data_IF_929798248355
#
_entry.id   IF_929798248355
#
_cell.length_a   1.000
_cell.length_b   1.000
_cell.length_c   1.000
_cell.angle_alpha   90.00
_cell.angle_beta   90.00
_cell.angle_gamma   90.00
#
_symmetry.space_group_name_H-M   'P 1'
#
loop_
_entity.id
_entity.type
_entity.pdbx_description
1 polymer ?
#
# COMPACT_ATOMS: atom_id res chain seq x y z
N UNK A 1 -12.08 -33.35 4.79
CA UNK A 1 -12.06 -32.52 3.67
C UNK A 1 -10.70 -31.93 2.80
N UNK A 2 -10.69 -31.76 1.96
CA UNK A 2 -9.64 -31.52 1.23
C UNK A 2 -8.80 -29.91 1.84
N UNK A 3 -8.09 -29.73 2.14
CA UNK A 3 -7.00 -28.74 2.50
C UNK A 3 -6.83 -28.05 1.68
N UNK A 4 -6.88 -26.67 1.40
CA UNK A 4 -7.29 -25.82 -0.10
C UNK A 4 -5.28 -25.46 -0.28
N UNK A 5 -4.89 -25.54 -1.70
CA UNK A 5 -3.49 -25.27 -2.11
C UNK A 5 -3.56 -23.66 -1.93
N UNK A 6 -2.81 -23.37 -1.11
CA UNK A 6 -2.68 -21.78 -0.81
C UNK A 6 -1.11 -21.52 -1.10
N UNK A 7 -0.75 -20.33 -2.25
CA UNK A 7 0.62 -19.77 -2.78
C UNK A 7 0.42 -18.44 -1.55
N UNK A 8 2.10 -18.47 -1.50
CA UNK A 8 2.23 -16.96 -1.03
C UNK A 8 3.36 -16.89 -2.45
N UNK A 9 2.56 -15.33 -2.73
CA UNK A 9 3.54 -14.96 -3.66
C UNK A 9 4.37 -13.38 -3.29
N UNK A 10 5.44 -13.09 -3.20
CA UNK A 10 6.15 -12.03 -2.25
C UNK A 10 7.08 -11.90 -4.15
N UNK A 11 6.87 -10.56 -3.87
CA UNK A 11 8.00 -9.53 -4.76
C UNK A 11 8.69 -8.59 -4.20
N UNK A 12 9.77 -8.81 -4.03
CA UNK A 12 10.64 -7.78 -2.77
C UNK A 12 10.93 -6.44 -3.33
N UNK A 13 10.58 -5.27 -2.91
CA UNK A 13 10.14 -4.17 -3.63
C UNK A 13 11.59 -3.25 -3.06
N UNK A 14 12.09 -2.43 -4.15
CA UNK A 14 13.09 -1.50 -4.06
C UNK A 14 14.59 -2.26 -4.48
N UNK A 15 14.39 -3.24 -4.54
CA UNK A 15 15.73 -4.18 -4.91
C UNK A 15 15.96 -4.72 -6.12
N UNK A 16 14.98 -4.04 -7.72
CA UNK A 16 15.09 -4.27 -8.54
C UNK A 16 15.08 -5.81 -9.19
N UNK A 17 13.90 -6.33 -8.51
CA UNK A 17 13.20 -7.46 -9.31
C UNK A 17 13.54 -8.01 -10.45
N UNK A 18 14.05 -9.09 -11.13
CA UNK A 18 13.72 -9.28 -12.87
C UNK A 18 12.10 -9.29 -13.16
N UNK A 19 11.15 -9.82 -12.15
CA UNK A 19 9.82 -9.68 -12.15
C UNK A 19 9.11 -9.35 -11.04
N UNK A 20 8.51 -7.86 -10.91
CA UNK A 20 7.88 -7.37 -10.53
C UNK A 20 8.14 -6.11 -10.05
N UNK A 21 9.54 -5.84 -10.51
CA UNK A 21 10.35 -4.74 -9.86
C UNK A 21 9.58 -3.47 -10.28
N UNK A 22 8.93 -3.59 -11.33
CA UNK A 22 8.69 -2.32 -11.96
C UNK A 22 6.75 -2.85 -12.45
N UNK A 23 6.27 -0.68 -12.43
CA UNK A 23 4.92 -1.09 -11.90
C UNK A 23 3.87 -2.20 -13.25
N UNK A 24 3.39 -3.08 -12.47
CA UNK A 24 2.25 -3.81 -13.02
C UNK A 24 3.12 -4.84 -13.98
N UNK A 25 4.35 -5.54 -13.60
CA UNK A 25 4.61 -6.36 -14.37
C UNK A 25 5.15 -7.66 -13.48
N UNK A 26 4.77 -7.62 -12.38
CA UNK A 26 4.01 -8.95 -11.34
C UNK A 26 2.61 -9.42 -11.59
N UNK A 27 1.70 -8.69 -12.43
CA UNK A 27 0.28 -8.75 -12.12
C UNK A 27 -0.14 -10.47 -13.29
N UNK A 28 0.97 -10.59 -14.67
CA UNK A 28 0.73 -11.55 -15.52
C UNK A 28 0.98 -12.83 -14.81
N UNK A 29 2.17 -13.08 -13.39
CA UNK A 29 2.45 -14.11 -12.58
C UNK A 29 1.80 -14.22 -11.41
N UNK A 30 0.94 -13.07 -11.16
CA UNK A 30 0.15 -13.62 -9.95
C UNK A 30 -1.20 -14.00 -10.70
N UNK A 31 -1.60 -13.52 -11.91
CA UNK A 31 -3.01 -14.29 -12.64
C UNK A 31 -2.12 -15.53 -12.96
N UNK A 32 -1.37 -16.19 -13.33
CA UNK A 32 -0.78 -17.44 -13.41
C UNK A 32 -0.65 -18.31 -12.04
N UNK A 33 -0.54 -17.84 -11.28
CA UNK A 33 -0.55 -18.40 -10.04
C UNK A 33 -1.98 -18.88 -9.26
N UNK A 34 -2.57 -17.52 -9.43
CA UNK A 34 -3.91 -17.64 -8.74
C UNK A 34 -4.72 -18.52 -10.03
N UNK A 35 -4.78 -19.26 -10.94
CA UNK A 35 -5.22 -19.84 -11.51
C UNK A 35 -5.11 -21.22 -11.30
N UNK A 36 -4.23 -21.46 -10.51
CA UNK A 36 -3.43 -23.15 -10.36
C UNK A 36 -3.47 -23.17 -8.46
N UNK A 37 -3.79 -22.06 -7.96
CA UNK A 37 -4.15 -22.28 -6.33
C UNK A 37 -5.60 -21.96 -6.19
N UNK A 38 -5.60 -22.60 -5.08
CA UNK A 38 -7.61 -22.07 -4.30
C UNK A 38 -7.03 -21.16 -3.56
N UNK A 39 -6.10 -20.71 -3.19
CA UNK A 39 -6.08 -19.43 -2.77
C UNK A 39 -4.68 -18.96 -3.02
N UNK A 40 -4.49 -17.38 -2.80
CA UNK A 40 -3.11 -16.49 -3.51
C UNK A 40 -2.99 -15.54 -1.93
N UNK A 41 -2.15 -15.28 -1.18
CA UNK A 41 -1.76 -14.48 -0.46
C UNK A 41 -0.69 -13.97 -0.94
N UNK A 42 -0.55 -12.68 -1.15
CA UNK A 42 0.43 -11.61 -1.90
C UNK A 42 0.18 -10.03 -1.22
N UNK A 43 0.80 -9.02 -1.36
CA UNK A 43 1.18 -7.67 -1.18
C UNK A 43 0.94 -6.82 -2.30
N UNK A 44 0.43 -5.44 -1.93
CA UNK A 44 0.58 -4.59 -2.74
C UNK A 44 1.08 -4.04 -4.08
N UNK A 45 2.32 -4.31 -4.12
CA UNK A 45 3.49 -4.07 -5.17
C UNK A 45 3.13 -5.09 -6.14
N UNK A 46 2.45 -6.30 -5.76
CA UNK A 46 2.57 -7.91 -6.73
C UNK A 46 1.56 -7.15 -7.53
N UNK A 47 0.29 -6.81 -7.33
CA UNK A 47 -1.06 -6.42 -8.01
C UNK A 47 -1.16 -5.06 -8.48
N UNK A 48 -0.78 -3.93 -8.23
CA UNK A 48 -0.60 -2.48 -8.89
C UNK A 48 0.34 -2.02 -9.50
N UNK A 49 0.14 -1.71 -10.57
CA UNK A 49 0.59 -0.98 -11.77
C UNK A 49 0.24 0.30 -11.62
N UNK A 50 0.63 0.92 -10.55
CA UNK A 50 0.27 2.75 -10.29
C UNK A 50 -0.93 2.53 -10.05
N UNK A 51 -1.66 3.19 -10.78
CA UNK A 51 -3.16 3.56 -10.34
C UNK A 51 -4.03 2.14 -11.08
N UNK A 52 -3.69 1.36 -12.05
CA UNK A 52 -4.17 0.08 -12.39
C UNK A 52 -3.93 -0.73 -11.65
N UNK A 53 -4.86 -1.63 -10.93
CA UNK A 53 -5.27 -2.92 -10.45
C UNK A 53 -5.80 -4.02 -11.37
N UNK A 54 -5.73 -5.42 -10.83
CA UNK A 54 -6.47 -6.08 -11.18
C UNK A 54 -7.14 -6.76 -10.24
N UNK A 55 -8.88 -7.51 -10.05
CA UNK A 55 -9.28 -7.96 -8.88
C UNK A 55 -9.19 -9.18 -9.21
N UNK A 56 -8.74 -9.62 -8.73
CA UNK A 56 -8.54 -11.43 -8.38
C UNK A 56 -9.40 -12.28 -7.12
N UNK A 57 -10.25 -12.98 -7.35
CA UNK A 57 -11.89 -13.05 -6.46
C UNK A 57 -10.91 -14.32 -5.34
N UNK A 58 -9.74 -14.54 -5.56
CA UNK A 58 -9.07 -15.78 -4.61
C UNK A 58 -7.54 -15.35 -3.91
N UNK A 59 -7.84 -14.13 -4.18
CA UNK A 59 -6.44 -13.20 -3.59
C UNK A 59 -6.80 -12.28 -2.41
N UNK A 60 -5.75 -12.77 -1.30
CA UNK A 60 -6.11 -12.19 -0.35
C UNK A 60 -4.63 -10.62 -0.01
N UNK A 61 -4.54 -9.65 0.17
CA UNK A 61 -4.03 -8.95 -0.14
C UNK A 61 -3.21 -8.35 1.15
N UNK A 62 -1.93 -8.65 1.88
CA UNK A 62 -2.11 -8.55 2.89
C UNK A 62 -0.59 -7.21 3.00
N UNK A 63 -0.29 -6.44 3.56
CA UNK A 63 0.87 -5.63 4.26
C UNK A 63 2.04 -6.36 4.58
N UNK A 64 3.17 -5.85 3.72
CA UNK A 64 4.48 -6.19 4.09
C UNK A 64 4.66 -6.64 5.21
N UNK A 65 4.66 -6.28 6.63
CA UNK A 65 5.06 -6.54 7.72
C UNK A 65 3.72 -7.72 8.38
N UNK A 66 2.94 -7.48 7.75
CA UNK A 66 1.76 -8.59 8.05
C UNK A 66 1.99 -9.28 8.04
N UNK A 67 2.13 -9.99 6.58
CA UNK A 67 2.55 -10.91 5.50
C UNK A 67 4.01 -11.79 6.57
N UNK A 68 5.10 -10.87 6.80
CA UNK A 68 6.11 -11.69 7.87
C UNK A 68 5.55 -11.94 9.17
N UNK A 69 4.48 -11.50 9.89
CA UNK A 69 4.48 -11.85 11.28
C UNK A 69 2.94 -13.25 11.02
N UNK A 70 2.65 -12.91 9.31
CA UNK A 70 1.68 -14.29 9.13
C UNK A 70 2.45 -15.98 9.22
N UNK A 71 4.12 -15.56 8.62
CA UNK A 71 5.22 -16.41 7.99
C UNK A 71 5.79 -16.79 9.30
N UNK A 72 5.72 -15.99 10.25
CA UNK A 72 6.18 -16.29 11.74
C UNK A 72 5.62 -17.06 12.12
N UNK A 73 4.35 -16.97 12.01
CA UNK A 73 3.07 -17.85 12.45
C UNK A 73 2.99 -16.98 14.11
N UNK A 74 3.11 -15.87 13.91
CA UNK A 74 2.46 -14.39 14.62
C UNK A 74 1.10 -14.12 14.74
N UNK A 75 0.84 -13.81 13.57
CA UNK A 75 -0.73 -13.57 13.04
C UNK A 75 -1.25 -14.70 12.10
N UNK A 76 -2.50 -14.45 12.42
CA UNK A 76 -3.72 -15.58 11.42
C UNK A 76 -4.18 -14.62 10.64
N UNK A 77 -4.17 -14.84 9.19
CA UNK A 77 -5.24 -14.11 8.67
C UNK A 77 -6.35 -14.59 7.84
N UNK A 78 -7.84 -13.49 8.07
CA UNK A 78 -8.86 -14.24 8.35
C UNK A 78 -9.68 -13.37 7.09
N UNK A 79 -9.84 -13.97 5.61
CA UNK A 79 -10.40 -13.47 4.76
C UNK A 79 -12.08 -12.76 5.32
N UNK A 80 -12.34 -11.94 4.63
CA UNK A 80 -13.35 -11.15 4.83
C UNK A 80 -13.73 -10.53 2.88
N UNK A 81 -15.10 -10.96 3.26
CA UNK A 81 -16.03 -10.10 1.82
C UNK A 81 -15.44 -8.54 1.62
N UNK A 82 -15.18 -7.76 2.27
CA UNK A 82 -15.04 -6.27 2.49
C UNK A 82 -14.81 -5.56 3.61
N UNK A 83 -13.43 -4.98 3.44
CA UNK A 83 -12.85 -4.23 4.80
C UNK A 83 -13.99 -2.58 4.44
N UNK A 84 -14.09 -2.53 5.73
CA UNK A 84 -14.62 -0.83 6.00
C UNK A 84 -13.21 0.13 5.47
N UNK A 85 -12.93 0.81 5.10
CA UNK A 85 -11.65 1.70 4.67
C UNK A 85 -11.70 3.18 5.02
N UNK A 86 -11.08 3.40 6.46
CA UNK A 86 -10.76 4.47 6.65
C UNK A 86 -9.81 5.42 5.73
N UNK A 87 -10.11 6.50 5.21
CA UNK A 87 -9.20 7.35 4.50
C UNK A 87 -8.41 8.47 5.36
N UNK A 88 -7.21 8.45 5.33
CA UNK A 88 -5.86 9.50 5.68
C UNK A 88 -5.41 10.58 4.88
N UNK A 89 -6.09 11.68 5.01
CA UNK A 89 -4.97 13.03 4.02
C UNK A 89 -4.51 13.50 4.82
N UNK A 90 -3.03 13.48 4.09
CA UNK A 90 -1.75 14.52 4.46
C UNK A 90 -2.34 15.82 4.94
N UNK A 91 -2.25 16.24 6.08
CA UNK A 91 -2.55 18.12 5.58
C UNK A 91 -1.59 18.79 4.85
N UNK A 92 -0.36 18.11 4.67
CA UNK A 92 0.43 18.95 3.51
C UNK A 92 -0.23 19.02 2.23
N UNK A 93 -1.35 17.80 2.01
CA UNK A 93 -1.87 17.94 0.44
C UNK A 93 -2.57 19.50 0.51
N UNK A 94 -2.34 20.18 -0.82
CA UNK A 94 -2.92 21.07 -1.33
C UNK A 94 -4.28 21.09 -1.23
N UNK A 95 -5.24 22.38 -0.74
CA UNK A 95 -6.41 22.05 -0.88
C UNK A 95 -7.24 21.88 -2.28
N UNK A 96 -7.02 21.72 -3.45
CA UNK A 96 -7.51 21.47 -4.55
C UNK A 96 -7.14 19.77 -4.81
N UNK A 97 -6.09 19.54 -4.74
CA UNK A 97 -5.77 18.35 -4.62
C UNK A 97 -6.37 17.34 -3.66
N UNK A 98 -6.58 17.47 -2.01
CA UNK A 98 -7.51 17.45 -1.12
C UNK A 98 -8.76 17.06 -1.94
N UNK A 99 -9.50 17.76 -2.74
CA UNK A 99 -10.81 17.50 -2.94
C UNK A 99 -10.89 16.84 -3.87
N UNK A 100 -9.84 16.49 -4.68
CA UNK A 100 -9.60 15.46 -5.99
C UNK A 100 -9.49 14.67 -5.49
N UNK A 101 -8.98 14.37 -4.18
CA UNK A 101 -8.72 12.49 -3.41
C UNK A 101 -10.14 12.12 -3.02
N UNK A 102 -10.74 13.33 -2.39
CA UNK A 102 -12.56 12.94 -1.41
C UNK A 102 -13.35 13.00 -2.65
N UNK A 103 -13.47 13.61 -3.85
CA UNK A 103 -13.93 13.04 -4.90
C UNK A 103 -13.80 11.40 -5.42
N UNK A 104 -12.66 11.16 -5.88
CA UNK A 104 -12.33 10.17 -6.23
C UNK A 104 -12.81 8.77 -5.16
N UNK A 105 -12.38 8.98 -3.76
CA UNK A 105 -13.15 7.99 -2.97
C UNK A 105 -14.72 8.42 -3.16
N UNK A 106 -15.26 9.67 -3.17
CA UNK A 106 -16.50 9.28 -3.78
C UNK A 106 -17.20 8.59 -4.70
N UNK A 107 -16.07 8.67 -6.08
CA UNK A 107 -16.49 8.07 -6.96
C UNK A 107 -16.28 6.02 -7.29
N UNK A 108 -15.01 6.13 -6.03
CA UNK A 108 -14.72 4.28 -5.71
C UNK A 108 -15.74 3.45 -4.84
N UNK A 109 -16.79 4.45 -3.90
CA UNK A 109 -18.39 4.13 -3.31
C UNK A 109 -19.16 3.96 -4.35
N UNK A 110 -19.39 4.48 -5.19
CA UNK A 110 -20.10 5.12 -6.08
C UNK A 110 -20.16 3.98 -7.32
N UNK A 111 -19.07 3.41 -7.40
CA UNK A 111 -18.82 2.79 -8.57
C UNK A 111 -18.33 1.40 -8.84
N UNK A 112 -17.24 1.36 -8.10
CA UNK A 112 -17.15 -0.13 -7.45
C UNK A 112 -17.46 -0.71 -5.58
N UNK A 113 -18.46 0.16 -5.09
CA UNK A 113 -19.07 -0.26 -3.75
C UNK A 113 -18.40 -0.16 -2.68
N UNK A 114 -17.12 0.21 -2.81
CA UNK A 114 -16.20 0.00 -1.81
C UNK A 114 -16.91 0.96 -0.46
N UNK A 115 -16.52 0.26 0.95
CA UNK A 115 -17.05 0.50 2.18
C UNK A 115 -16.24 1.42 2.72
N UNK A 116 -16.49 2.84 2.52
CA UNK A 116 -15.53 3.73 3.07
C UNK A 116 -16.55 4.44 4.40
N UNK A 117 -15.43 4.39 5.28
CA UNK A 117 -15.78 5.13 6.87
C UNK A 117 -16.14 6.82 6.78
N UNK A 118 -14.96 7.01 7.82
CA UNK A 118 -14.41 8.47 7.74
C UNK A 118 -13.43 8.95 6.92
N UNK A 119 -12.78 10.21 6.53
CA UNK A 119 -11.75 10.36 6.30
C UNK A 119 -11.37 11.55 7.79
N UNK A 120 -9.93 11.64 8.02
CA UNK A 120 -9.30 12.53 8.57
C UNK A 120 -8.15 13.01 7.86
N UNK A 121 -7.72 14.44 8.55
CA UNK A 121 -6.83 15.33 8.07
C UNK A 121 -5.85 14.45 9.04
N UNK A 122 -4.47 14.39 8.61
CA UNK A 122 -3.37 14.64 9.84
C UNK A 122 -3.13 15.99 10.26
N UNK A 123 -3.04 16.28 11.65
CA UNK A 123 -2.81 17.30 12.43
C UNK A 123 -1.94 18.29 12.05
N UNK A 124 -0.67 17.44 11.07
CA UNK A 124 0.49 17.71 11.01
C UNK A 124 0.73 17.55 9.23
N UNK A 125 1.86 18.35 9.02
CA UNK A 125 2.12 17.75 7.44
C UNK A 125 2.79 16.56 7.47
N UNK A 126 3.09 15.47 7.08
CA UNK A 126 3.71 14.21 7.01
C UNK A 126 5.31 14.32 6.86
N UNK A 127 5.75 15.26 6.17
CA UNK A 127 6.74 15.96 5.56
C UNK A 127 7.40 14.02 5.25
N UNK A 128 7.52 13.59 4.27
CA UNK A 128 7.57 12.71 3.58
C UNK A 128 8.92 12.81 2.86
N UNK A 129 10.14 12.07 2.97
CA UNK A 129 11.46 12.67 2.60
C UNK A 129 12.05 10.77 1.91
N UNK A 130 12.16 11.19 0.72
CA UNK A 130 12.50 10.02 0.01
C UNK A 130 14.57 10.17 -0.29
N UNK A 131 15.07 8.97 0.46
CA UNK A 131 16.63 8.58 0.09
C UNK A 131 16.94 7.44 -0.50
N UNK A 132 17.84 7.50 -0.83
CA UNK A 132 18.89 5.71 -1.89
C UNK A 132 19.71 5.31 -0.52
N UNK A 133 19.80 4.05 -0.39
CA UNK A 133 20.70 3.19 0.54
C UNK A 133 21.71 3.98 -0.42
N UNK A 134 23.37 3.39 0.16
CA UNK A 134 24.56 3.03 -0.72
C UNK A 134 24.53 1.59 -1.45
N UNK A 135 23.63 0.86 -1.06
CA UNK A 135 23.16 -0.56 -1.81
C UNK A 135 22.83 -0.14 -3.21
N UNK A 136 21.72 0.86 -3.41
CA UNK A 136 21.24 1.39 -4.93
C UNK A 136 19.62 1.07 -4.31
N UNK A 137 18.97 0.99 -3.22
CA UNK A 137 18.18 0.45 -2.39
C UNK A 137 17.08 1.73 -2.11
N UNK A 138 16.40 2.35 -2.72
CA UNK A 138 15.47 3.23 -2.37
C UNK A 138 14.97 3.09 -0.82
N UNK A 139 14.63 4.13 0.16
CA UNK A 139 14.84 4.18 1.50
C UNK A 139 13.53 5.51 1.98
N UNK A 140 12.75 5.84 2.55
CA UNK A 140 12.40 7.24 2.99
C UNK A 140 11.85 6.97 3.86
N UNK A 141 11.68 8.59 4.91
CA UNK A 141 10.88 8.64 5.85
C UNK A 141 9.62 9.71 5.83
N UNK A 142 9.28 9.76 7.24
CA UNK A 142 8.09 10.74 7.47
C UNK A 142 8.62 11.52 8.45
N UNK A 143 8.38 13.50 8.37
CA UNK A 143 8.80 13.80 9.84
C UNK A 143 7.99 14.01 11.02
N UNK A 144 6.36 13.40 10.80
CA UNK A 144 5.51 13.50 11.83
C UNK A 144 4.84 12.15 11.97
N UNK A 145 5.27 11.29 12.22
CA UNK A 145 4.93 9.97 12.40
C UNK A 145 3.69 9.70 13.38
N UNK A 146 3.75 10.91 14.41
CA UNK A 146 2.88 10.94 15.41
C UNK A 146 1.52 11.33 14.79
N UNK A 147 1.57 12.35 13.65
CA UNK A 147 0.26 12.53 13.09
C UNK A 147 -0.39 11.43 12.43
N UNK A 148 0.49 10.97 11.25
CA UNK A 148 -0.14 9.37 10.87
C UNK A 148 -0.88 8.80 11.92
N UNK A 149 -0.31 8.38 13.01
CA UNK A 149 -0.61 7.18 13.91
C UNK A 149 -1.86 7.79 14.76
N UNK A 150 -2.26 8.98 15.09
CA UNK A 150 -3.32 9.82 15.47
C UNK A 150 -4.79 9.79 14.54
N UNK A 151 -4.37 9.96 13.22
CA UNK A 151 -5.23 9.96 12.60
C UNK A 151 -5.48 8.71 12.22
N UNK A 152 -4.55 7.57 12.06
CA UNK A 152 -5.02 6.28 12.56
C UNK A 152 -5.85 5.35 13.57
N UNK A 153 -5.20 6.03 14.46
CA UNK A 153 -6.16 5.69 15.31
C UNK A 153 -7.57 6.26 15.93
N UNK A 154 -7.80 7.94 15.27
CA UNK A 154 -8.91 7.50 15.32
C UNK A 154 -10.12 6.88 14.15
N UNK A 155 -9.51 7.09 13.04
CA UNK A 155 -10.32 6.31 11.80
C UNK A 155 -10.35 4.93 12.56
N UNK A 156 -9.70 3.91 13.73
CA UNK A 156 -10.00 3.38 13.75
C UNK A 156 -10.95 2.83 14.49
N UNK A 157 -11.05 3.37 15.67
CA UNK A 157 -11.54 3.44 17.19
C UNK A 157 -12.42 4.10 16.72
N UNK A 158 -13.03 5.46 16.56
CA UNK A 158 -13.79 6.19 16.42
C UNK A 158 -15.19 5.48 15.14
N UNK A 159 -14.49 5.43 13.99
CA UNK A 159 -14.88 5.09 12.64
C UNK A 159 -15.09 3.38 12.88
N UNK A 160 -14.63 2.74 13.02
CA UNK A 160 -14.46 1.47 13.55
C UNK A 160 -13.68 0.94 11.94
N UNK A 161 -12.62 1.93 11.39
CA UNK A 161 -12.17 0.80 10.08
C UNK A 161 -11.20 -0.09 10.62
N UNK A 162 -11.31 -0.98 9.18
CA UNK A 162 -10.77 -2.11 9.09
C UNK A 162 -9.69 -2.52 8.66
N UNK A 163 -9.42 -1.90 7.37
CA UNK A 163 -8.26 -1.05 6.94
C UNK A 163 -8.30 0.36 6.79
N UNK A 164 -7.19 1.13 6.40
CA UNK A 164 -6.43 2.55 5.96
C UNK A 164 -6.20 2.36 4.69
N UNK A 165 -6.73 3.35 4.06
CA UNK A 165 -5.96 4.01 2.80
C UNK A 165 -4.98 5.61 3.19
N UNK A 166 -3.74 5.65 2.85
CA UNK A 166 -3.05 6.45 3.41
C UNK A 166 -3.25 7.50 1.89
N UNK A 167 -3.34 8.67 1.82
CA UNK A 167 -2.50 10.17 1.04
C UNK A 167 -1.96 10.47 1.53
N UNK A 168 -1.20 10.46 1.13
CA UNK A 168 0.27 11.22 1.82
C UNK A 168 1.10 12.44 0.06
N UNK A 169 1.27 13.83 1.06
CA UNK A 169 2.17 14.71 -0.06
C UNK A 169 3.42 14.37 0.10
N UNK A 170 4.17 13.80 -0.96
CA UNK A 170 5.11 13.90 -1.44
C UNK A 170 5.96 14.48 -2.05
N UNK A 171 7.25 14.73 -1.37
CA UNK A 171 7.76 15.89 -2.52
C UNK A 171 7.62 16.17 -4.18
N UNK A 172 7.88 17.54 -4.97
CA UNK A 172 7.45 17.32 -6.20
C UNK A 172 9.21 17.33 -6.39
N UNK A 173 9.28 16.28 -7.48
CA UNK A 173 10.11 16.07 -7.77
C UNK A 173 10.99 16.46 -9.72
N UNK A 174 10.32 17.18 -9.99
CA UNK A 174 11.04 17.79 -11.60
C UNK A 174 11.91 17.43 -11.77
N UNK A 175 12.39 16.11 -12.17
CA UNK A 175 14.01 16.34 -13.49
C UNK A 175 14.56 14.95 -12.30
N UNK A 176 14.27 14.06 -11.50
CA UNK A 176 14.78 13.13 -10.72
C UNK A 176 15.28 12.24 -11.46
N UNK A 177 16.95 11.85 -12.22
CA UNK A 177 17.47 10.60 -13.01
C UNK A 177 17.15 9.40 -12.35
N UNK A 178 16.92 9.48 -10.96
CA UNK A 178 16.29 8.06 -10.94
C UNK A 178 14.72 7.69 -10.98
N UNK A 179 13.61 8.41 -11.14
CA UNK A 179 12.59 8.46 -11.56
C UNK A 179 12.83 8.34 -12.91
N UNK A 180 13.48 8.64 -13.85
CA UNK A 180 13.66 8.22 -15.32
C UNK A 180 14.39 7.14 -15.87
N UNK A 181 15.24 6.64 -14.29
CA UNK A 181 15.74 5.27 -14.51
C UNK A 181 15.03 4.04 -14.30
N UNK A 182 14.06 4.61 -13.38
CA UNK A 182 12.83 3.57 -13.08
C UNK A 182 11.89 3.21 -14.51
N UNK A 183 12.03 4.76 -14.69
CA UNK A 183 10.59 4.51 -16.55
C UNK A 183 11.28 3.65 -17.07
N UNK A 184 12.54 3.53 -17.23
CA UNK A 184 13.47 2.78 -18.49
C UNK A 184 13.42 2.03 -18.13
N UNK A 185 13.36 1.05 -17.00
CA UNK A 185 13.64 -0.41 -16.56
C UNK A 185 14.94 -0.48 -15.81
N UNK A 186 15.80 0.81 -15.74
CA UNK A 186 17.29 0.51 -15.56
C UNK A 186 17.17 1.23 -13.76
N UNK A 187 16.53 1.32 -12.87
CA UNK A 187 16.65 2.02 -11.39
C UNK A 187 15.40 1.30 -11.06
N UNK A 188 15.57 1.49 -9.57
CA UNK A 188 14.52 0.89 -8.52
C UNK A 188 13.55 2.27 -8.48
N UNK A 189 12.33 2.15 -8.01
CA UNK A 189 10.87 2.62 -7.43
C UNK A 189 11.53 3.85 -6.25
N UNK A 190 11.83 4.88 -6.60
CA UNK A 190 12.11 5.80 -5.68
C UNK A 190 11.01 6.03 -4.61
N UNK A 191 9.89 5.99 -4.98
CA UNK A 191 8.49 5.82 -3.50
C UNK A 191 8.59 5.19 -2.65
N UNK A 192 8.62 3.80 -3.36
CA UNK A 192 8.43 2.65 -2.41
C UNK A 192 9.15 2.20 -0.98
N UNK A 193 10.28 2.79 -0.94
CA UNK A 193 10.71 3.02 0.57
C UNK A 193 9.91 3.82 1.49
N UNK A 194 9.35 5.06 1.03
CA UNK A 194 8.50 5.98 2.31
C UNK A 194 7.11 5.13 2.34
N UNK A 195 6.17 4.74 1.29
CA UNK A 195 5.12 3.69 1.31
C UNK A 195 5.27 2.33 2.17
N UNK A 196 6.37 1.88 1.85
CA UNK A 196 6.97 1.13 3.20
C UNK A 196 6.57 1.20 4.53
N UNK A 197 7.31 2.21 4.75
CA UNK A 197 7.15 2.85 6.17
C UNK A 197 6.11 3.45 6.66
N UNK A 198 5.12 4.21 6.08
CA UNK A 198 3.60 4.42 6.17
C UNK A 198 3.14 3.27 6.62
N UNK A 199 2.83 2.31 5.66
CA UNK A 199 2.08 1.18 5.99
C UNK A 199 2.74 0.69 7.22
N UNK A 200 4.10 0.17 7.49
CA UNK A 200 4.04 -0.64 8.59
C UNK A 200 4.15 0.10 9.51
N UNK A 201 4.17 1.32 9.50
CA UNK A 201 4.11 2.04 11.08
C UNK A 201 2.31 1.97 11.55
N UNK A 202 1.74 2.07 10.75
CA UNK A 202 0.48 1.83 11.38
C UNK A 202 0.16 0.13 11.15
N UNK A 203 0.54 -1.01 10.32
CA UNK A 203 0.38 -2.37 10.82
C UNK A 203 0.75 -2.68 11.59
N UNK A 204 1.78 -2.06 12.25
CA UNK A 204 2.62 -2.67 13.91
C UNK A 204 2.31 -2.09 14.89
N UNK A 205 1.16 -0.60 14.36
CA UNK A 205 0.85 -0.01 15.71
C UNK A 205 -0.95 -0.76 16.08
N UNK A 206 -1.22 -1.31 15.24
CA UNK A 206 -2.61 -1.16 14.96
C UNK A 206 -3.01 -2.66 14.82
N UNK A 207 -1.96 -3.67 13.98
CA UNK A 207 -2.53 -4.62 13.78
C UNK A 207 -3.50 -4.68 12.42
N UNK A 208 -3.94 -3.28 12.06
CA UNK A 208 -4.90 -3.59 10.77
C UNK A 208 -4.47 -3.90 9.22
#
# INVERSE_FOLDING_TARGET
>A
MVRPYTVVLIVPTGVGASIGGYAGDALPVARAIAKISDRLITHPNVLNGAQLYWNLPNSLYVEGYGLDKFADKCWGLRPVHQNRVGLILDQGIEPDLRLRHLQAADATRATLGLNLTDYVVTDAPLNVELRTAPSGASWGTIGNPGSLLRAAEVLIHKANAEAIAVVARFPDDPGNEALEAYRHGQGVDPLAGAEAVISHLIVRTFQV
#
